data_IF_152050574767
#
_entry.id   IF_152050574767
#
_cell.length_a   1.000
_cell.length_b   1.000
_cell.length_c   1.000
_cell.angle_alpha   90.00
_cell.angle_beta   90.00
_cell.angle_gamma   90.00
#
_symmetry.space_group_name_H-M   'P 1'
#
loop_
_entity.id
_entity.type
_entity.pdbx_description
1 polymer ?
#
# COMPACT_ATOMS: atom_id res chain seq x y z
N UNK A 1 -46.85 -33.62 7.22
CA UNK A 1 -46.47 -32.78 5.97
C UNK A 1 -46.20 -31.38 6.12
N UNK A 2 -47.82 -30.94 6.05
CA UNK A 2 -47.85 -29.28 5.94
C UNK A 2 -47.32 -28.97 7.47
N UNK A 3 -47.05 -29.46 8.44
CA UNK A 3 -46.50 -28.76 9.41
C UNK A 3 -44.59 -28.45 9.71
N UNK A 4 -44.03 -30.01 9.20
CA UNK A 4 -42.59 -29.50 8.96
C UNK A 4 -42.29 -28.54 7.59
N UNK A 5 -43.46 -28.61 6.34
CA UNK A 5 -43.12 -27.63 5.27
C UNK A 5 -43.77 -26.30 5.94
N UNK A 6 -44.20 -25.71 6.98
CA UNK A 6 -44.34 -24.47 7.41
C UNK A 6 -43.39 -24.30 8.60
N UNK A 7 -42.45 -25.11 8.87
CA UNK A 7 -41.70 -24.74 9.80
C UNK A 7 -40.07 -24.67 8.96
N UNK A 8 -40.12 -25.42 7.82
CA UNK A 8 -39.16 -25.32 7.18
C UNK A 8 -39.24 -23.41 6.49
N UNK A 9 -40.25 -23.10 6.35
CA UNK A 9 -40.38 -21.79 5.77
C UNK A 9 -40.57 -20.78 6.33
N UNK A 10 -40.65 -20.68 7.93
CA UNK A 10 -40.55 -19.60 8.40
C UNK A 10 -38.96 -20.10 9.09
N UNK A 11 -37.75 -20.80 9.46
CA UNK A 11 -36.56 -20.78 9.40
C UNK A 11 -35.97 -19.95 8.37
N UNK A 12 -36.46 -20.64 6.95
CA UNK A 12 -35.76 -19.92 5.83
C UNK A 12 -35.99 -18.54 5.98
N UNK A 13 -37.47 -17.99 6.31
CA UNK A 13 -37.71 -16.70 6.23
C UNK A 13 -36.54 -15.83 7.43
N UNK A 14 -36.71 -16.31 8.79
CA UNK A 14 -36.00 -15.98 9.80
C UNK A 14 -34.33 -15.93 9.27
N UNK A 15 -33.93 -16.87 8.42
CA UNK A 15 -32.48 -16.78 7.69
C UNK A 15 -32.48 -16.07 7.28
N UNK A 16 -33.31 -15.26 5.79
CA UNK A 16 -33.29 -14.51 5.34
C UNK A 16 -33.23 -12.91 5.88
N UNK A 17 -34.45 -12.79 6.89
CA UNK A 17 -33.97 -11.31 7.68
C UNK A 17 -32.78 -11.19 8.07
N UNK A 18 -32.07 -12.18 8.71
CA UNK A 18 -31.14 -12.47 9.65
C UNK A 18 -30.02 -11.86 8.53
N UNK A 19 -29.74 -12.42 7.61
CA UNK A 19 -29.06 -12.11 6.45
C UNK A 19 -28.95 -10.89 5.92
N UNK A 20 -30.44 -10.27 5.76
CA UNK A 20 -30.95 -9.06 5.39
C UNK A 20 -30.52 -8.16 6.33
N UNK A 21 -30.45 -8.23 7.66
CA UNK A 21 -30.28 -7.20 8.75
C UNK A 21 -28.63 -7.31 9.23
N UNK A 22 -27.95 -8.04 8.67
CA UNK A 22 -26.50 -8.10 8.43
C UNK A 22 -25.94 -7.95 7.57
N UNK A 23 -26.64 -7.98 6.37
CA UNK A 23 -26.38 -7.29 5.39
C UNK A 23 -26.51 -5.58 5.49
N UNK A 24 -27.58 -5.05 6.20
CA UNK A 24 -27.82 -3.83 6.07
C UNK A 24 -27.00 -3.03 7.25
N UNK A 25 -26.52 -4.04 8.30
CA UNK A 25 -25.46 -3.30 9.31
C UNK A 25 -23.57 -3.40 8.45
N UNK A 26 -23.79 -4.27 7.37
CA UNK A 26 -22.59 -4.57 6.73
C UNK A 26 -22.24 -2.84 5.87
N UNK A 27 -23.33 -2.28 5.16
CA UNK A 27 -23.80 -1.74 4.35
C UNK A 27 -23.36 0.06 5.30
N UNK A 28 -23.37 0.07 5.86
CA UNK A 28 -22.87 1.11 6.74
C UNK A 28 -21.32 0.97 7.07
N UNK A 29 -20.57 0.54 6.84
CA UNK A 29 -19.00 -0.11 7.71
C UNK A 29 -18.15 0.69 6.00
N UNK A 30 -18.82 1.18 5.29
CA UNK A 30 -17.72 1.50 3.90
C UNK A 30 -17.43 3.01 4.22
N UNK A 31 -16.06 2.81 3.77
CA UNK A 31 -15.20 4.10 3.78
C UNK A 31 -15.07 4.73 2.70
N UNK A 32 -16.21 5.74 2.03
CA UNK A 32 -16.61 6.38 0.77
C UNK A 32 -15.08 6.87 0.42
N UNK A 33 -14.55 7.35 0.94
CA UNK A 33 -13.22 8.30 0.77
C UNK A 33 -12.37 7.88 0.41
N UNK A 34 -11.53 8.26 -0.48
CA UNK A 34 -9.99 8.19 -0.80
C UNK A 34 -8.82 9.21 -0.63
N UNK A 35 -7.98 8.31 0.06
CA UNK A 35 -6.68 9.57 0.13
C UNK A 35 -5.23 8.91 -0.87
N UNK A 36 -4.94 10.04 -1.55
CA UNK A 36 -3.56 9.90 -2.11
C UNK A 36 -2.86 10.33 -1.62
N UNK A 37 -1.96 10.32 -1.83
CA UNK A 37 -0.58 10.55 -1.29
C UNK A 37 0.57 10.80 -2.86
N UNK A 38 1.12 12.17 -2.58
CA UNK A 38 2.17 12.25 -3.60
C UNK A 38 2.97 12.48 -2.84
N UNK A 39 4.53 12.47 -3.61
CA UNK A 39 6.00 12.42 -3.22
C UNK A 39 6.98 12.35 -4.82
N UNK A 40 8.14 13.05 -4.82
CA UNK A 40 8.72 12.79 -5.58
C UNK A 40 9.95 11.87 -5.63
N UNK A 41 10.29 11.13 -6.51
CA UNK A 41 10.99 10.02 -6.88
C UNK A 41 12.28 10.68 -6.29
N UNK A 42 12.97 12.03 -6.43
CA UNK A 42 14.10 12.55 -6.30
C UNK A 42 14.70 11.93 -4.91
N UNK A 43 13.92 11.37 -3.81
CA UNK A 43 14.44 11.24 -2.86
C UNK A 43 15.11 9.88 -2.57
N UNK A 44 14.61 8.91 -3.38
CA UNK A 44 15.58 8.39 -3.71
C UNK A 44 17.14 8.56 -3.76
N UNK A 45 17.53 9.43 -4.65
CA UNK A 45 18.72 9.62 -4.50
C UNK A 45 19.48 9.75 -3.58
N UNK A 46 19.18 10.70 -2.67
CA UNK A 46 19.49 11.28 -1.08
C UNK A 46 20.02 9.70 -0.84
N UNK A 47 20.10 8.22 -1.21
CA UNK A 47 20.22 7.07 -0.28
C UNK A 47 21.42 7.01 -1.06
N UNK A 48 22.56 6.57 0.28
CA UNK A 48 23.97 6.28 0.09
C UNK A 48 24.21 5.11 -0.36
N UNK A 49 23.40 4.00 -0.30
CA UNK A 49 23.60 2.79 -1.24
C UNK A 49 22.10 2.17 -2.24
N UNK A 50 22.47 1.29 -2.63
CA UNK A 50 21.63 0.90 -3.59
C UNK A 50 20.42 -0.22 -2.49
N UNK A 51 21.27 -0.73 -1.39
CA UNK A 51 20.17 -1.41 -0.51
C UNK A 51 19.42 -0.03 0.58
N UNK A 52 20.00 0.63 1.09
CA UNK A 52 19.26 1.81 1.53
C UNK A 52 18.00 2.57 0.95
N UNK A 53 18.65 2.46 -0.83
CA UNK A 53 17.75 3.52 -1.59
C UNK A 53 16.54 2.02 -1.36
N UNK A 54 16.75 0.68 -1.50
CA UNK A 54 15.59 -0.17 -1.41
C UNK A 54 14.99 0.19 -0.37
N UNK A 55 15.34 -0.19 1.11
CA UNK A 55 14.75 -0.01 2.16
C UNK A 55 13.96 1.60 2.37
N UNK A 56 14.14 2.75 1.91
CA UNK A 56 13.73 3.89 2.19
C UNK A 56 11.98 3.94 1.22
N UNK A 57 12.29 3.17 0.13
CA UNK A 57 10.91 3.02 -0.93
C UNK A 57 10.21 1.85 -0.01
N UNK A 58 10.32 1.15 0.79
CA UNK A 58 10.15 0.18 1.89
C UNK A 58 9.34 1.12 3.18
N UNK A 59 9.92 1.81 3.58
CA UNK A 59 9.98 2.89 4.25
C UNK A 59 8.04 3.43 4.24
N UNK A 60 8.09 4.09 3.02
CA UNK A 60 7.05 4.63 2.81
C UNK A 60 6.00 3.83 2.37
N UNK A 61 6.29 2.93 1.57
CA UNK A 61 5.43 1.78 1.02
C UNK A 61 4.63 1.00 2.61
N UNK A 62 4.81 1.19 3.49
CA UNK A 62 5.21 0.64 4.75
C UNK A 62 4.02 1.94 5.50
N UNK A 63 4.25 3.01 5.37
CA UNK A 63 3.89 4.27 5.78
C UNK A 63 2.48 4.35 4.92
N UNK A 64 2.42 4.41 3.71
CA UNK A 64 1.10 4.17 3.17
C UNK A 64 0.01 3.41 3.81
N UNK A 65 0.44 2.30 3.65
CA UNK A 65 -0.62 1.05 4.05
C UNK A 65 -0.87 0.89 5.37
N UNK A 66 -0.07 1.39 6.44
CA UNK A 66 -0.81 1.46 7.89
C UNK A 66 -1.75 2.90 8.39
N UNK A 67 -1.37 3.59 7.35
CA UNK A 67 -2.39 4.79 7.07
C UNK A 67 -3.57 4.79 5.89
N UNK A 68 -3.90 3.68 5.57
CA UNK A 68 -4.80 3.24 4.95
C UNK A 68 -4.82 4.20 3.32
N UNK A 69 -3.94 4.72 2.92
CA UNK A 69 -3.95 5.44 1.56
C UNK A 69 -4.24 4.36 0.68
N UNK A 70 -4.90 5.01 -0.76
CA UNK A 70 -5.30 4.42 -1.58
C UNK A 70 -4.83 4.31 -2.63
N UNK A 71 -4.15 5.43 -3.20
CA UNK A 71 -2.86 5.65 -4.19
C UNK A 71 -1.72 6.70 -3.99
N UNK A 72 -0.51 5.80 -4.31
CA UNK A 72 0.63 6.70 -4.58
C UNK A 72 1.00 7.44 -5.62
N UNK A 73 1.12 8.89 -5.68
CA UNK A 73 1.87 9.03 -7.02
C UNK A 73 3.25 9.87 -6.79
N UNK A 74 4.20 8.85 -7.77
CA UNK A 74 5.51 9.09 -7.50
C UNK A 74 5.81 10.41 -8.87
N UNK A 75 5.68 11.72 -8.30
CA UNK A 75 6.34 12.58 -9.80
C UNK A 75 7.68 12.83 -9.93
N UNK A 76 7.93 13.18 -10.85
CA UNK A 76 8.97 13.93 -10.96
C UNK A 76 9.41 15.67 -10.81
N UNK A 77 10.34 16.01 -9.86
CA UNK A 77 10.51 17.26 -9.78
C UNK A 77 11.83 17.64 -10.60
N UNK A 78 12.22 17.25 -11.28
CA UNK A 78 13.43 17.82 -12.56
C UNK A 78 13.32 17.42 -13.43
N UNK A 79 11.67 17.40 -14.10
CA UNK A 79 11.23 17.67 -15.51
C UNK A 79 11.74 16.39 -16.00
N UNK A 80 12.39 15.16 -15.90
CA UNK A 80 12.52 13.56 -17.15
C UNK A 80 11.53 13.01 -17.41
N UNK A 81 10.81 13.47 -18.20
CA UNK A 81 9.86 13.07 -19.31
C UNK A 81 10.00 11.04 -19.21
N UNK A 82 9.09 10.83 -18.00
CA UNK A 82 9.63 9.71 -17.90
C UNK A 82 7.96 8.83 -17.28
N UNK A 83 7.31 8.82 -18.52
CA UNK A 83 5.53 7.91 -18.01
C UNK A 83 5.51 7.16 -17.85
N UNK A 84 6.28 5.78 -17.90
CA UNK A 84 6.32 4.28 -18.13
C UNK A 84 7.52 4.19 -16.65
N UNK A 85 7.01 2.68 -16.54
CA UNK A 85 7.56 2.00 -15.51
C UNK A 85 8.72 1.20 -15.87
N UNK A 86 9.13 1.23 -17.45
CA UNK A 86 10.01 0.80 -18.40
C UNK A 86 11.55 1.52 -18.03
N UNK A 87 12.29 0.67 -17.22
CA UNK A 87 13.85 1.75 -16.89
C UNK A 87 14.52 0.47 -15.86
N UNK A 88 15.52 0.28 -16.48
CA UNK A 88 16.84 0.06 -15.98
C UNK A 88 17.26 0.61 -14.90
N UNK A 89 17.83 0.45 -13.55
CA UNK A 89 18.88 0.98 -13.20
C UNK A 89 20.35 0.99 -13.31
N UNK A 90 20.65 2.40 -13.76
CA UNK A 90 21.98 3.14 -14.43
C UNK A 90 22.94 3.13 -13.51
N UNK A 91 22.69 2.95 -11.60
CA UNK A 91 23.64 3.27 -11.32
C UNK A 91 23.35 4.15 -10.54
N UNK A 92 23.77 4.28 -8.80
CA UNK A 92 24.14 5.50 -8.07
C UNK A 92 24.53 6.86 -8.61
N UNK A 93 23.70 8.27 -8.79
CA UNK A 93 24.26 9.37 -8.61
C UNK A 93 23.97 9.55 -9.83
N UNK A 94 23.27 8.78 -10.80
CA UNK A 94 22.74 9.00 -12.31
C UNK A 94 21.32 9.34 -12.27
N UNK A 95 21.35 10.71 -12.67
CA UNK A 95 19.65 11.34 -13.37
C UNK A 95 19.03 10.14 -13.87
N UNK A 96 17.54 10.20 -14.03
CA UNK A 96 16.80 9.48 -14.44
C UNK A 96 15.86 8.58 -14.22
N UNK A 97 15.88 7.92 -12.94
CA UNK A 97 14.77 6.46 -12.91
C UNK A 97 14.86 6.36 -11.19
N UNK A 98 14.78 7.35 -10.28
CA UNK A 98 14.46 7.39 -9.13
C UNK A 98 12.71 7.00 -9.31
N UNK A 99 11.69 7.85 -9.81
CA UNK A 99 10.90 7.41 -10.29
C UNK A 99 10.15 6.18 -10.42
N UNK A 100 10.86 6.07 -11.63
CA UNK A 100 10.27 4.30 -12.05
C UNK A 100 10.89 3.33 -11.30
N UNK A 101 11.97 3.26 -10.46
CA UNK A 101 12.82 2.65 -9.56
C UNK A 101 11.42 2.33 -7.71
N UNK A 102 11.23 4.09 -7.91
CA UNK A 102 10.38 3.54 -6.64
C UNK A 102 8.80 3.19 -6.94
N UNK A 103 8.02 3.89 -7.93
CA UNK A 103 7.19 2.98 -9.02
C UNK A 103 7.32 1.43 -8.58
N UNK A 104 8.33 0.86 -8.96
CA UNK A 104 8.00 -0.61 -9.48
C UNK A 104 8.36 -0.98 -7.69
N UNK A 105 9.05 -0.76 -6.88
CA UNK A 105 9.23 -1.24 -5.48
C UNK A 105 8.01 -0.89 -4.42
N UNK A 106 6.99 0.28 -4.88
CA UNK A 106 5.92 -0.26 -4.39
C UNK A 106 4.92 -0.87 -4.53
N UNK A 107 4.88 -0.73 -5.91
CA UNK A 107 4.40 -2.11 -6.68
C UNK A 107 4.52 -3.78 -6.17
N UNK A 108 5.85 -3.39 -6.48
CA UNK A 108 6.02 -5.14 -5.95
C UNK A 108 5.34 -5.15 -4.28
N UNK A 109 5.53 -4.50 -3.19
CA UNK A 109 5.12 -4.43 -2.29
C UNK A 109 3.62 -4.41 -1.76
N UNK A 110 3.08 -3.92 -2.55
CA UNK A 110 1.47 -4.33 -2.38
C UNK A 110 1.16 -5.57 -2.96
N UNK A 111 2.00 -5.69 -3.98
CA UNK A 111 1.09 -7.23 -4.23
C UNK A 111 1.35 -8.31 -3.65
N UNK A 112 0.38 -9.15 -3.51
CA UNK A 112 0.65 -10.33 -2.41
C UNK A 112 1.43 -11.23 -3.05
N UNK A 113 1.87 -11.79 -2.02
CA UNK A 113 3.03 -12.71 -2.01
C UNK A 113 2.79 -14.07 -3.01
N UNK A 114 1.77 -14.36 -3.41
CA UNK A 114 1.05 -15.62 -4.14
C UNK A 114 0.97 -15.09 -5.85
N UNK A 115 1.04 -13.54 -5.77
CA UNK A 115 0.98 -12.99 -7.03
C UNK A 115 1.91 -12.77 -8.02
N UNK A 116 2.92 -12.44 -6.74
CA UNK A 116 4.30 -11.81 -6.98
C UNK A 116 5.28 -12.40 -8.57
N UNK A 117 4.98 -13.69 -8.06
CA UNK A 117 5.86 -14.65 -9.41
C UNK A 117 4.75 -14.20 -10.71
N UNK A 118 3.48 -13.94 -10.57
CA UNK A 118 3.31 -13.99 -11.99
C UNK A 118 3.07 -12.34 -12.95
N UNK A 119 2.98 -11.83 -11.98
CA UNK A 119 3.05 -10.27 -12.14
C UNK A 119 4.70 -9.53 -12.30
N UNK A 120 5.71 -10.05 -11.80
CA UNK A 120 6.81 -9.42 -11.16
C UNK A 120 8.39 -10.20 -11.92
N UNK A 121 8.79 -10.10 -13.02
CA UNK A 121 9.75 -11.05 -13.14
C UNK A 121 10.76 -10.74 -12.83
N UNK A 122 11.86 -11.07 -12.93
CA UNK A 122 13.38 -11.39 -12.02
C UNK A 122 14.21 -9.78 -12.88
N UNK A 123 14.05 -9.04 -11.53
CA UNK A 123 14.52 -7.42 -12.03
C UNK A 123 15.27 -7.12 -11.17
N UNK A 124 16.63 -6.18 -11.59
CA UNK A 124 17.67 -5.55 -10.81
C UNK A 124 16.93 -4.62 -9.62
N UNK A 125 16.41 -3.95 -10.06
CA UNK A 125 15.53 -3.01 -8.48
C UNK A 125 15.27 -3.76 -7.54
N UNK A 126 14.96 -5.21 -7.70
CA UNK A 126 14.39 -5.74 -6.90
C UNK A 126 14.97 -7.10 -6.52
N UNK A 127 16.24 -6.65 -6.61
CA UNK A 127 17.38 -7.35 -6.12
C UNK A 127 17.21 -7.87 -4.66
N UNK A 128 17.29 -6.30 -3.86
CA UNK A 128 16.98 -6.21 -2.46
C UNK A 128 15.65 -6.57 -1.81
N UNK A 129 15.15 -6.69 -2.70
CA UNK A 129 13.37 -6.72 -1.88
C UNK A 129 12.81 -7.87 -0.72
N UNK A 130 14.44 -8.86 -0.82
CA UNK A 130 14.26 -9.44 0.92
C UNK A 130 14.69 -8.94 1.67
N UNK A 131 15.28 -7.48 2.05
CA UNK A 131 15.90 -6.96 3.23
C UNK A 131 14.03 -5.74 3.45
N UNK A 132 12.93 -5.89 2.82
CA UNK A 132 12.20 -5.14 2.90
C UNK A 132 11.00 -5.59 4.05
N UNK A 133 10.93 -4.86 5.00
CA UNK A 133 9.57 -5.05 5.87
C UNK A 133 8.63 -5.49 5.05
N UNK A 134 8.04 -6.58 5.29
CA UNK A 134 6.53 -6.32 4.84
C UNK A 134 5.30 -5.68 5.47
N UNK A 135 4.52 -5.62 4.47
CA UNK A 135 3.37 -4.59 4.60
C UNK A 135 2.60 -5.26 5.70
N UNK A 136 2.11 -6.45 5.59
CA UNK A 136 0.97 -7.07 6.27
C UNK A 136 -0.49 -6.63 6.12
N UNK A 137 -0.63 -5.84 4.62
CA UNK A 137 -1.97 -5.58 4.45
C UNK A 137 -2.77 -6.57 4.68
N UNK A 138 -4.56 -6.19 4.55
CA UNK A 138 -5.58 -7.58 4.80
C UNK A 138 -5.67 -7.71 3.12
N UNK A 139 -5.38 -7.59 2.62
CA UNK A 139 -5.15 -8.48 1.19
C UNK A 139 -3.65 -9.54 0.81
N UNK A 140 -3.16 -9.32 2.08
CA UNK A 140 -1.64 -10.17 2.05
C UNK A 140 -2.26 -11.74 3.24
N UNK A 141 -2.84 -12.33 2.55
CA UNK A 141 -3.98 -13.37 3.62
C UNK A 141 -2.72 -14.24 3.50
N UNK A 142 -2.67 -15.51 4.17
CA UNK A 142 -2.20 -16.64 4.22
C UNK A 142 -3.23 -17.30 3.54
N UNK A 143 -2.48 -19.26 2.90
CA UNK A 143 -3.37 -20.00 2.36
C UNK A 143 -4.48 -20.04 3.09
N UNK A 144 -4.29 -20.71 4.37
CA UNK A 144 -5.86 -21.15 5.26
C UNK A 144 -6.35 -20.28 5.88
N UNK A 145 -6.22 -18.42 5.33
CA UNK A 145 -7.13 -17.86 6.16
C UNK A 145 -8.45 -17.63 5.60
N UNK A 146 -9.47 -17.36 6.50
CA UNK A 146 -10.78 -17.43 5.36
C UNK A 146 -11.40 -15.76 5.33
N UNK A 147 -11.75 -15.27 3.92
CA UNK A 147 -12.37 -13.85 4.01
C UNK A 147 -13.04 -13.55 3.19
N UNK A 148 -13.98 -12.97 3.05
CA UNK A 148 -14.90 -12.19 1.85
C UNK A 148 -14.24 -12.30 0.22
N UNK A 149 -13.39 -11.12 0.52
CA UNK A 149 -12.57 -10.81 -0.35
C UNK A 149 -11.15 -11.74 -0.86
N UNK A 150 -10.89 -11.89 -2.05
CA UNK A 150 -9.41 -11.95 -2.50
C UNK A 150 -9.06 -11.49 -3.87
N UNK A 151 -7.74 -11.23 -3.52
CA UNK A 151 -6.68 -10.70 -4.88
C UNK A 151 -6.83 -12.00 -5.40
N UNK A 152 -6.69 -12.20 -7.07
CA UNK A 152 -6.43 -13.32 -7.68
C UNK A 152 -5.96 -13.13 -9.43
N UNK A 153 -5.24 -13.57 -9.75
CA UNK A 153 -4.81 -13.97 -11.36
C UNK A 153 -5.88 -14.92 -12.28
N UNK A 154 -6.32 -14.40 -13.38
CA UNK A 154 -6.59 -15.66 -13.95
C UNK A 154 -5.85 -16.35 -14.73
N UNK A 155 -6.31 -17.95 -14.41
CA UNK A 155 -5.22 -18.63 -15.22
C UNK A 155 -5.78 -19.14 -16.20
N UNK A 156 -4.57 -19.16 -17.37
CA UNK A 156 -4.08 -19.93 -18.48
C UNK A 156 -4.79 -21.59 -18.48
N UNK A 157 -6.54 -21.71 -18.28
CA UNK A 157 -6.74 -22.57 -18.45
C UNK A 157 -7.68 -22.78 -19.94
N UNK A 158 -8.50 -23.69 -20.43
CA UNK A 158 -9.34 -24.08 -21.34
C UNK A 158 -10.70 -24.33 -20.65
N UNK A 159 -11.50 -23.47 -20.67
CA UNK A 159 -12.70 -23.67 -20.39
C UNK A 159 -13.42 -23.66 -21.55
N UNK A 160 -14.65 -24.57 -21.06
CA UNK A 160 -15.70 -24.87 -22.41
C UNK A 160 -16.45 -23.66 -22.32
N UNK A 161 -16.95 -22.88 -23.78
CA UNK A 161 -17.86 -22.00 -23.64
C UNK A 161 -18.70 -22.20 -22.51
N UNK A 162 -19.25 -20.61 -22.38
CA UNK A 162 -19.89 -20.24 -21.16
C UNK A 162 -20.15 -20.69 -19.71
N UNK A 163 -18.70 -21.44 -19.29
CA UNK A 163 -18.37 -21.64 -18.19
C UNK A 163 -17.45 -21.24 -16.74
N UNK A 164 -17.34 -19.87 -17.90
CA UNK A 164 -16.11 -19.07 -17.08
C UNK A 164 -14.73 -19.33 -17.15
N UNK A 165 -13.90 -18.56 -16.09
CA UNK A 165 -12.75 -18.47 -15.89
C UNK A 165 -12.32 -18.89 -14.38
N UNK A 166 -11.48 -19.70 -14.67
CA UNK A 166 -10.81 -19.74 -13.46
C UNK A 166 -9.75 -18.92 -12.78
N UNK A 167 -9.72 -18.64 -11.62
CA UNK A 167 -8.81 -17.22 -11.08
C UNK A 167 -7.49 -18.02 -9.39
N UNK A 168 -6.36 -17.67 -9.92
CA UNK A 168 -5.53 -18.64 -8.61
C UNK A 168 -5.55 -17.01 -7.61
N UNK A 169 -6.38 -17.55 -6.44
CA UNK A 169 -6.57 -16.75 -4.82
C UNK A 169 -5.74 -16.91 -4.02
N UNK A 170 -4.59 -17.54 -4.45
CA UNK A 170 -3.39 -18.11 -3.17
C UNK A 170 -4.40 -19.21 -2.63
N UNK A 171 -5.07 -19.84 -2.81
CA UNK A 171 -6.06 -20.59 -1.98
C UNK A 171 -4.89 -21.88 -1.99
N UNK A 172 -5.79 -23.13 -1.87
CA UNK A 172 -5.08 -24.73 -1.68
C UNK A 172 -6.39 -25.27 -3.04
N UNK A 173 -7.12 -24.82 -3.48
CA UNK A 173 -7.83 -24.86 -4.76
C UNK A 173 -8.25 -23.68 -5.44
N UNK A 174 -8.21 -23.20 -6.90
CA UNK A 174 -8.49 -22.34 -7.60
C UNK A 174 -10.34 -22.06 -7.40
N UNK A 175 -10.29 -20.79 -7.65
CA UNK A 175 -11.75 -19.91 -7.80
C UNK A 175 -12.60 -19.97 -8.85
N UNK A 176 -13.48 -20.46 -9.16
CA UNK A 176 -14.27 -20.73 -10.14
C UNK A 176 -15.23 -19.12 -10.50
N UNK A 177 -15.11 -18.60 -11.57
CA UNK A 177 -15.45 -17.43 -11.73
C UNK A 177 -16.70 -17.46 -13.33
N UNK A 178 -17.65 -16.73 -13.13
CA UNK A 178 -19.08 -16.88 -14.24
C UNK A 178 -18.03 -16.11 -15.62
N UNK A 179 -17.56 -14.92 -15.31
CA UNK A 179 -17.64 -13.81 -16.33
C UNK A 179 -16.01 -14.75 -17.02
N UNK A 180 -15.75 -14.57 -18.44
CA UNK A 180 -14.94 -14.99 -19.31
C UNK A 180 -14.20 -13.80 -19.32
N UNK A 181 -12.96 -14.06 -18.69
CA UNK A 181 -11.70 -12.93 -18.58
C UNK A 181 -10.42 -13.54 -19.20
N UNK A 182 -9.73 -12.39 -20.01
CA UNK A 182 -7.85 -12.89 -20.36
C UNK A 182 -7.60 -13.06 -19.10
N UNK A 183 -6.35 -14.36 -19.32
CA UNK A 183 -5.70 -14.69 -18.43
C UNK A 183 -4.40 -13.94 -18.43
N UNK A 184 -4.39 -13.74 -17.16
CA UNK A 184 -2.85 -12.80 -16.63
C UNK A 184 -3.36 -11.36 -16.03
N UNK A 185 -5.40 -11.68 -15.80
CA UNK A 185 -5.46 -10.41 -15.55
C UNK A 185 -5.56 -10.43 -14.21
N UNK A 186 -5.32 -9.51 -13.02
CA UNK A 186 -5.60 -9.13 -11.83
C UNK A 186 -6.84 -8.88 -11.47
N UNK A 187 -7.52 -9.42 -10.34
CA UNK A 187 -9.55 -9.44 -10.54
C UNK A 187 -9.06 -9.47 -8.74
N UNK A 188 -9.97 -8.93 -8.14
CA UNK A 188 -10.48 -9.24 -7.00
C UNK A 188 -11.92 -9.55 -7.13
N UNK A 189 -11.83 -11.16 -6.43
CA UNK A 189 -12.84 -11.77 -6.04
C UNK A 189 -13.86 -11.84 -4.95
N UNK A 190 -14.87 -11.73 -4.62
CA UNK A 190 -15.30 -11.96 -3.42
C UNK A 190 -16.04 -13.20 -3.68
N UNK A 191 -15.70 -14.11 -2.06
CA UNK A 191 -15.85 -15.80 -2.13
C UNK A 191 -17.27 -15.97 -2.05
N UNK A 192 -17.85 -16.67 -2.07
CA UNK A 192 -19.16 -17.10 -1.76
C UNK A 192 -19.45 -18.15 -0.34
N UNK A 193 -20.15 -17.38 0.59
CA UNK A 193 -19.67 -17.68 2.36
C UNK A 193 -20.19 -19.08 2.08
N UNK A 194 -21.55 -19.63 1.59
CA UNK A 194 -21.59 -21.21 1.41
C UNK A 194 -20.71 -22.04 0.39
N UNK A 195 -19.30 -22.49 0.85
CA UNK A 195 -18.37 -23.31 0.30
C UNK A 195 -19.45 -24.49 -0.21
N UNK A 196 -18.79 -24.65 -1.12
CA UNK A 196 -19.45 -26.26 -1.25
C UNK A 196 -19.08 -27.73 -0.69
N UNK A 197 -19.31 -28.69 -0.75
CA UNK A 197 -18.65 -29.72 -0.06
C UNK A 197 -17.39 -29.99 -0.05
N UNK A 198 -16.44 -30.65 0.72
CA UNK A 198 -15.25 -30.95 0.69
C UNK A 198 -15.28 -31.37 -1.27
N UNK A 199 -16.16 -32.26 -1.48
CA UNK A 199 -15.61 -32.92 -2.74
C UNK A 199 -15.72 -32.06 -4.11
N UNK A 200 -16.12 -30.71 -4.00
CA UNK A 200 -16.01 -29.79 -5.23
C UNK A 200 -14.40 -29.58 -5.51
N UNK A 201 -13.94 -29.96 -6.91
CA UNK A 201 -12.45 -29.63 -7.27
C UNK A 201 -12.31 -27.82 -6.64
N UNK A 202 -13.10 -27.47 -6.98
CA UNK A 202 -13.08 -25.80 -6.98
C UNK A 202 -13.99 -24.60 -6.03
N UNK A 203 -13.26 -23.72 -5.87
CA UNK A 203 -14.48 -22.76 -4.66
C UNK A 203 -15.30 -21.94 -6.15
N UNK A 204 -16.18 -20.98 -5.24
CA UNK A 204 -16.74 -20.31 -6.61
C UNK A 204 -16.77 -18.90 -6.03
N UNK A 205 -16.71 -17.92 -6.65
CA UNK A 205 -16.63 -16.51 -6.18
C UNK A 205 -17.10 -15.70 -7.45
N UNK A 206 -17.36 -14.41 -7.09
CA UNK A 206 -17.66 -13.37 -8.18
C UNK A 206 -16.98 -12.26 -8.49
N UNK A 207 -16.30 -12.21 -9.43
CA UNK A 207 -15.44 -10.57 -9.42
C UNK A 207 -16.37 -9.47 -9.44
N UNK A 208 -15.40 -8.27 -8.53
CA UNK A 208 -16.16 -7.24 -7.97
C UNK A 208 -15.58 -6.48 -8.47
N UNK A 209 -16.09 -5.04 -7.90
CA UNK A 209 -14.82 -3.56 -8.37
C UNK A 209 -13.74 -3.95 -7.19
N UNK A 210 -12.30 -3.58 -7.65
CA UNK A 210 -11.11 -3.36 -6.71
C UNK A 210 -11.45 -2.41 -5.17
N UNK A 211 -12.70 -1.54 -5.66
CA UNK A 211 -13.03 -0.77 -4.28
C UNK A 211 -14.18 -1.24 -3.57
N UNK A 212 -14.71 -2.31 -4.22
CA UNK A 212 -15.84 -2.50 -3.23
C UNK A 212 -15.01 -3.02 -1.66
N UNK A 213 -13.79 -4.12 -1.28
CA UNK A 213 -13.54 -4.43 -0.26
C UNK A 213 -14.02 -3.12 0.96
N UNK A 214 -13.06 -1.27 -0.18
CA UNK A 214 -13.15 -0.44 1.00
C UNK A 214 -14.29 0.37 0.56
N UNK A 215 -15.43 0.33 -0.07
CA UNK A 215 -16.62 0.91 -0.07
C UNK A 215 -17.50 0.43 0.21
N UNK A 216 -17.69 -0.83 0.54
CA UNK A 216 -18.82 -2.36 1.14
C UNK A 216 -18.32 -2.60 2.44
N UNK A 217 -17.41 -3.08 2.58
CA UNK A 217 -16.54 -4.02 4.06
C UNK A 217 -15.95 -2.57 5.11
N UNK A 218 -15.25 -1.53 4.68
CA UNK A 218 -14.14 -0.66 5.26
C UNK A 218 -13.10 -1.29 5.56
N UNK A 219 -12.78 -2.75 4.08
CA UNK A 219 -11.28 -3.28 4.62
C UNK A 219 -10.55 -2.24 3.89
N UNK A 220 -9.02 -2.36 3.92
CA UNK A 220 -8.31 -1.24 3.53
C UNK A 220 -7.56 -2.50 2.37
N UNK A 221 -7.17 -2.31 0.94
CA UNK A 221 -7.26 -2.93 -0.29
C UNK A 221 -5.61 -2.74 -0.98
N UNK A 222 -4.77 -2.04 -0.25
CA UNK A 222 -3.93 -1.64 -1.28
C UNK A 222 -3.62 -0.20 -1.30
N UNK A 223 -2.66 0.24 -2.04
CA UNK A 223 -2.54 1.20 -3.14
C UNK A 223 -1.90 1.29 -4.51
N UNK A 224 -2.92 1.69 -5.22
CA UNK A 224 -2.32 2.14 -6.53
C UNK A 224 -1.14 2.60 -6.44
N UNK A 225 -0.15 2.73 -7.90
CA UNK A 225 0.78 3.65 -8.08
C UNK A 225 0.61 4.36 -9.13
N UNK A 226 0.67 5.29 -9.19
CA UNK A 226 0.96 6.18 -10.26
C UNK A 226 1.96 7.54 -10.46
N UNK A 227 2.58 6.98 -12.08
CA UNK A 227 3.60 7.92 -12.36
C UNK A 227 3.29 9.65 -12.57
N UNK A 228 3.72 10.37 -12.41
CA UNK A 228 3.32 11.52 -12.60
C UNK A 228 4.72 12.54 -13.37
N UNK A 229 4.60 13.24 -14.75
CA UNK A 229 5.82 13.53 -15.37
C UNK A 229 6.47 14.81 -14.72
N UNK A 230 5.68 15.54 -13.87
CA UNK A 230 6.15 17.11 -13.38
C UNK A 230 4.55 16.98 -12.25
N UNK A 231 4.62 18.21 -11.89
CA UNK A 231 4.00 18.35 -10.39
C UNK A 231 2.72 18.53 -10.71
N UNK A 232 2.25 19.78 -11.76
CA UNK A 232 1.01 19.87 -12.61
C UNK A 232 0.15 18.08 -12.85
N UNK A 233 0.59 17.59 -13.34
CA UNK A 233 0.34 16.25 -14.10
C UNK A 233 -0.19 15.69 -12.56
N UNK A 234 -0.10 15.68 -11.39
CA UNK A 234 -0.17 14.87 -10.14
C UNK A 234 -2.03 15.26 -10.07
N UNK A 235 -1.82 16.38 -10.05
CA UNK A 235 -3.50 17.16 -10.65
C UNK A 235 -4.02 16.88 -11.78
N UNK A 236 -3.51 16.86 -12.48
CA UNK A 236 -4.56 16.64 -14.08
C UNK A 236 -4.69 15.27 -14.67
N UNK A 237 -4.08 14.56 -13.83
CA UNK A 237 -4.07 13.09 -14.30
C UNK A 237 -4.53 12.13 -13.07
N UNK A 238 -5.44 13.01 -12.72
CA UNK A 238 -6.24 12.11 -11.26
C UNK A 238 -7.22 10.91 -11.65
N UNK A 239 -7.12 10.16 -11.28
CA UNK A 239 -7.69 8.83 -11.86
C UNK A 239 -9.34 9.22 -11.64
N UNK A 240 -9.70 10.12 -10.73
CA UNK A 240 -10.95 10.64 -10.64
C UNK A 240 -11.68 11.29 -11.25
N UNK A 241 -13.36 11.20 -11.98
CA UNK A 241 -13.59 12.13 -12.90
C UNK A 241 -13.89 13.83 -12.56
N UNK A 242 -14.08 13.80 -10.82
CA UNK A 242 -14.01 15.70 -10.58
C UNK A 242 -12.17 15.85 -9.70
N UNK A 243 -11.54 15.14 -10.12
CA UNK A 243 -10.08 15.11 -9.54
C UNK A 243 -10.30 15.10 -7.66
N UNK A 244 -9.28 15.57 -7.09
CA UNK A 244 -8.88 15.65 -6.03
C UNK A 244 -9.68 16.87 -5.42
N UNK A 245 -10.51 16.54 -4.57
CA UNK A 245 -11.26 17.65 -3.72
C UNK A 245 -11.43 18.37 -2.46
N UNK A 246 -9.90 18.29 -1.98
CA UNK A 246 -9.57 18.36 -0.88
C UNK A 246 -7.53 17.98 -1.00
N UNK A 247 -6.53 19.05 -1.21
CA UNK A 247 -5.54 19.34 -1.55
C UNK A 247 -4.61 19.59 -0.39
N UNK A 248 -3.67 19.19 0.15
CA UNK A 248 -3.11 19.92 1.14
C UNK A 248 -1.41 19.48 1.15
N UNK A 249 -0.60 20.62 0.80
CA UNK A 249 0.53 20.64 0.81
C UNK A 249 1.49 20.64 2.44
N UNK A 250 2.52 20.10 2.28
CA UNK A 250 3.17 20.00 2.93
C UNK A 250 4.29 20.63 3.22
N UNK A 251 4.74 22.00 4.28
CA UNK A 251 6.10 22.64 4.28
C UNK A 251 6.80 22.88 5.74
N UNK A 252 7.37 23.07 6.06
CA UNK A 252 7.95 24.44 7.16
C UNK A 252 6.99 25.56 7.39
N UNK A 253 7.21 25.92 5.86
CA UNK A 253 6.83 27.49 5.81
C UNK A 253 5.12 27.27 5.78
N UNK A 254 4.64 25.97 6.42
CA UNK A 254 2.79 26.15 6.09
C UNK A 254 2.66 26.77 7.50
N UNK A 255 1.18 26.88 7.63
CA UNK A 255 0.51 27.61 8.53
C UNK A 255 0.42 26.17 9.72
N UNK A 256 0.41 26.55 11.12
CA UNK A 256 -0.04 25.04 11.95
C UNK A 256 -0.91 24.63 11.61
N UNK A 257 -0.86 23.24 11.66
CA UNK A 257 -1.69 22.55 11.41
C UNK A 257 -3.17 22.18 12.14
N UNK A 258 -2.37 22.84 13.56
CA UNK A 258 -3.54 23.13 14.85
C UNK A 258 -4.71 23.75 14.50
N UNK A 259 -4.57 25.23 13.96
CA UNK A 259 -5.67 25.62 13.77
C UNK A 259 -6.63 24.86 12.71
N UNK A 260 -6.25 24.57 11.81
CA UNK A 260 -6.67 24.02 10.15
C UNK A 260 -8.26 23.23 10.26
N UNK A 261 -8.78 23.22 9.70
CA UNK A 261 -10.12 22.48 10.05
C UNK A 261 -10.65 22.31 8.69
N UNK A 262 -10.87 20.68 8.06
CA UNK A 262 -10.44 20.37 7.29
C UNK A 262 -12.44 20.12 6.75
N UNK A 263 -12.34 20.72 5.32
CA UNK A 263 -13.50 20.41 4.71
C UNK A 263 -13.90 18.85 4.55
N UNK A 264 -15.67 18.66 4.70
CA UNK A 264 -15.86 16.99 4.16
C UNK A 264 -15.03 16.79 2.80
N UNK A 265 -14.66 15.77 2.34
CA UNK A 265 -14.02 15.60 1.27
C UNK A 265 -14.50 14.00 0.18
N UNK A 266 -14.41 13.67 -0.87
CA UNK A 266 -14.57 12.43 -1.22
C UNK A 266 -13.16 11.63 -1.59
N UNK A 267 -12.35 12.89 -2.04
CA UNK A 267 -10.92 12.23 -2.60
C UNK A 267 -9.61 13.74 -2.66
N UNK A 268 -9.06 12.84 -1.02
CA UNK A 268 -7.92 13.82 -0.62
C UNK A 268 -6.41 13.82 -1.19
N UNK A 269 -5.69 14.55 -1.58
CA UNK A 269 -4.21 14.48 -1.77
C UNK A 269 -3.62 15.26 -0.89
N UNK A 270 -2.29 14.57 0.05
CA UNK A 270 -1.20 15.09 0.24
C UNK A 270 0.44 15.15 -0.47
N UNK A 271 0.50 16.31 -0.29
CA UNK A 271 1.35 16.65 -1.14
C UNK A 271 2.64 16.84 -0.83
N UNK A 272 4.24 16.03 -0.73
CA UNK A 272 5.04 16.07 0.19
C UNK A 272 6.26 16.53 -0.48
N UNK A 273 7.02 17.38 -0.27
CA UNK A 273 8.18 17.64 -1.15
C UNK A 273 9.91 16.87 -1.02
N UNK A 274 10.57 17.07 -2.11
CA UNK A 274 11.79 16.44 -1.65
C UNK A 274 12.73 16.71 -0.79
N UNK A 275 13.95 17.30 -1.07
CA UNK A 275 15.14 17.50 -0.29
C UNK A 275 14.81 19.25 -0.40
N UNK A 276 14.28 19.83 -1.68
CA UNK A 276 14.36 21.10 -1.67
C UNK A 276 13.08 21.53 -1.36
N UNK A 277 12.19 20.59 -0.84
CA UNK A 277 10.96 20.85 -0.90
C UNK A 277 10.00 21.09 -1.55
N UNK A 278 8.84 21.66 -1.92
CA UNK A 278 7.47 21.69 -2.92
C UNK A 278 8.18 22.86 -4.09
N UNK A 279 9.40 23.37 -3.79
CA UNK A 279 9.12 24.99 -4.39
C UNK A 279 10.17 23.92 -5.83
N UNK A 280 10.79 22.78 -5.64
CA UNK A 280 11.81 22.51 -6.50
C UNK A 280 10.74 21.83 -7.86
N UNK A 281 9.25 21.26 -7.50
CA UNK A 281 8.79 20.51 -8.30
C UNK A 281 8.20 21.69 -9.07
N UNK A 282 7.58 22.87 -8.43
CA UNK A 282 7.11 24.23 -8.84
C UNK A 282 8.09 24.92 -9.98
N UNK A 283 8.90 25.14 -9.25
CA UNK A 283 9.98 25.88 -10.11
C UNK A 283 10.14 25.15 -11.70
N UNK A 284 10.81 23.87 -11.73
CA UNK A 284 10.54 23.29 -12.80
C UNK A 284 9.40 22.41 -14.11
N UNK A 285 8.31 22.77 -13.48
CA UNK A 285 7.04 22.92 -13.96
C UNK A 285 6.63 23.96 -14.91
N UNK A 286 6.84 24.24 -16.11
CA UNK A 286 6.26 24.63 -17.27
C UNK A 286 5.00 25.28 -17.11
N UNK A 287 4.01 24.48 -16.63
CA UNK A 287 2.97 24.65 -16.75
C UNK A 287 2.63 25.30 -15.52
N UNK A 288 2.95 25.44 -14.31
CA UNK A 288 2.74 25.99 -13.10
C UNK A 288 3.30 27.81 -13.09
N UNK A 289 2.43 29.08 -13.66
CA UNK A 289 2.99 30.38 -13.10
C UNK A 289 2.69 30.73 -12.08
N UNK A 290 3.55 30.02 -10.98
CA UNK A 290 3.30 30.42 -9.52
C UNK A 290 4.53 30.31 -8.66
N UNK A 291 5.03 31.31 -8.17
CA UNK A 291 6.33 31.43 -7.34
C UNK A 291 5.91 30.77 -6.15
N UNK A 292 5.02 30.53 -5.33
CA UNK A 292 4.94 30.09 -4.29
C UNK A 292 4.06 29.12 -3.98
N UNK A 293 4.38 27.64 -3.77
CA UNK A 293 3.90 26.55 -3.59
C UNK A 293 2.41 26.66 -3.25
N UNK A 294 2.46 27.44 -1.90
CA UNK A 294 1.22 27.33 -0.90
C UNK A 294 -0.30 27.77 -2.18
N UNK A 295 0.00 28.46 -3.09
CA UNK A 295 -1.56 28.95 -4.22
C UNK A 295 -1.88 27.49 -4.76
N UNK A 296 -1.15 26.72 -5.16
CA UNK A 296 -1.54 25.32 -5.20
C UNK A 296 -2.79 24.37 -4.68
N UNK A 297 -2.60 24.78 -3.28
CA UNK A 297 -3.31 23.97 -2.82
C UNK A 297 -4.59 24.42 -1.86
N UNK A 298 -5.43 23.98 -1.47
CA UNK A 298 -6.51 24.31 -0.65
C UNK A 298 -5.55 24.89 1.07
N UNK A 299 -5.08 23.84 1.70
CA UNK A 299 -4.45 23.98 2.59
C UNK A 299 -2.88 23.70 2.36
N UNK A 300 -2.05 24.61 3.01
CA UNK A 300 -0.73 24.47 2.90
C UNK A 300 -0.09 24.93 4.21
N UNK A 301 0.75 23.61 5.03
CA UNK A 301 0.42 22.95 6.11
C UNK A 301 2.15 22.82 6.68
N UNK A 302 2.09 23.35 7.85
CA UNK A 302 3.43 22.78 8.97
C UNK A 302 3.26 21.67 9.39
N UNK A 303 3.41 20.31 9.91
CA UNK A 303 2.81 19.24 10.18
C UNK A 303 3.57 19.07 11.59
N UNK A 304 4.98 20.12 11.86
CA UNK A 304 6.04 19.81 13.04
C UNK A 304 5.81 20.81 13.16
N UNK A 305 5.62 21.84 13.81
CA UNK A 305 6.18 23.39 14.79
C UNK A 305 6.60 23.15 15.91
N UNK A 306 7.79 24.00 15.96
CA UNK A 306 8.66 23.53 16.57
C UNK A 306 10.22 22.70 16.20
N UNK A 307 9.99 22.08 15.38
CA UNK A 307 11.20 20.86 15.20
C UNK A 307 12.44 20.99 15.47
N UNK A 308 12.92 20.18 16.28
CA UNK A 308 14.45 20.30 16.77
C UNK A 308 15.45 20.03 15.47
N UNK A 309 15.11 19.80 14.41
CA UNK A 309 15.75 19.30 13.50
C UNK A 309 15.79 20.28 12.21
N UNK A 310 17.11 20.87 11.68
CA UNK A 310 17.11 21.74 10.56
C UNK A 310 15.52 21.40 9.33
N UNK A 311 16.21 20.18 9.34
CA UNK A 311 14.78 19.57 7.86
C UNK A 311 14.47 18.35 8.58
N UNK A 312 13.10 17.75 8.45
CA UNK A 312 12.57 16.65 8.29
C UNK A 312 12.61 15.70 7.05
N UNK A 313 13.13 14.72 7.06
CA UNK A 313 13.23 14.16 5.52
C UNK A 313 11.94 13.72 5.40
N UNK A 314 11.87 13.32 4.21
CA UNK A 314 10.18 12.85 3.78
C UNK A 314 9.72 11.51 4.25
N UNK A 315 10.21 11.00 4.52
CA UNK A 315 10.38 9.46 5.60
C UNK A 315 10.43 9.45 6.50
N UNK A 316 10.78 10.56 7.40
CA UNK A 316 10.85 10.69 8.89
C UNK A 316 9.54 11.47 9.05
N UNK A 317 9.39 11.95 8.46
CA UNK A 317 7.76 12.84 8.98
C UNK A 317 6.54 12.07 9.55
N UNK A 318 6.59 10.62 8.87
CA UNK A 318 5.58 9.75 9.42
C UNK A 318 6.31 9.11 10.73
N UNK A 319 7.74 9.01 11.55
CA UNK A 319 7.85 8.09 12.62
C UNK A 319 7.62 8.92 14.06
N UNK A 320 7.39 9.99 14.37
CA UNK A 320 6.81 10.35 15.32
C UNK A 320 5.22 10.89 15.77
N UNK A 321 5.11 10.64 17.23
CA UNK A 321 3.83 10.18 18.06
C UNK A 321 3.03 11.58 17.69
N UNK A 322 2.60 12.51 16.91
CA UNK A 322 1.99 13.20 16.30
C UNK A 322 1.92 13.32 14.08
N UNK A 323 1.66 12.30 13.75
CA UNK A 323 1.76 11.77 12.61
C UNK A 323 1.02 12.88 11.30
N UNK A 324 1.18 13.01 10.44
CA UNK A 324 0.54 14.05 9.35
C UNK A 324 -0.48 13.06 8.61
N UNK A 325 -0.09 11.48 8.90
CA UNK A 325 -1.48 10.64 8.10
C UNK A 325 -2.75 10.59 9.50
N UNK A 326 -2.15 10.69 10.29
CA UNK A 326 -2.47 10.94 11.76
C UNK A 326 -3.36 11.89 12.07
N UNK A 327 -3.36 12.73 11.07
CA UNK A 327 -4.25 14.19 11.08
C UNK A 327 -6.07 13.82 10.69
N UNK A 328 -5.29 12.80 8.98
CA UNK A 328 -6.77 12.55 8.72
C UNK A 328 -7.62 11.83 9.23
N UNK A 329 -7.41 10.86 10.45
CA UNK A 329 -7.81 9.41 11.36
C UNK A 329 -8.35 10.03 12.28
N UNK A 330 -8.37 10.82 13.40
CA UNK A 330 -9.07 11.83 14.35
C UNK A 330 -10.39 12.30 14.10
N UNK A 331 -10.26 12.74 12.68
CA UNK A 331 -11.30 13.48 11.97
C UNK A 331 -12.64 13.03 11.44
N UNK A 332 -11.97 11.80 11.17
CA UNK A 332 -13.06 10.59 10.66
C UNK A 332 -13.58 9.53 12.16
N UNK A 333 -13.22 10.26 13.11
CA UNK A 333 -14.00 9.12 13.94
C UNK A 333 -14.47 9.98 15.82
N UNK A 334 -14.26 11.23 14.81
CA UNK A 334 -15.72 12.04 15.97
C UNK A 334 -16.54 12.17 16.01
N UNK A 335 -17.05 10.89 16.35
CA UNK A 335 -18.27 10.17 16.96
C UNK A 335 -18.12 8.88 17.76
N UNK A 336 -17.92 8.85 19.21
CA UNK A 336 -17.75 7.60 20.31
C UNK A 336 -16.16 6.85 19.85
N UNK A 337 -15.45 7.36 20.93
CA UNK A 337 -14.30 6.71 21.95
C UNK A 337 -13.22 7.51 22.39
N UNK A 338 -13.83 8.66 23.16
CA UNK A 338 -12.68 9.23 24.11
C UNK A 338 -12.74 7.76 25.46
N UNK A 339 -12.02 6.95 25.36
CA UNK A 339 -11.64 6.04 26.55
C UNK A 339 -10.82 5.10 26.27
N UNK A 340 -9.06 5.94 26.50
CA UNK A 340 -8.11 4.60 27.01
C UNK A 340 -6.72 5.66 27.09
N UNK A 341 -6.21 6.43 28.28
CA UNK A 341 -5.58 7.53 28.87
C UNK A 341 -4.36 6.31 29.20
N UNK A 342 -3.41 6.70 28.78
CA UNK A 342 -1.81 6.97 29.28
C UNK A 342 -1.46 5.95 30.39
N UNK A 343 -0.38 5.86 30.04
CA UNK A 343 0.59 4.92 31.05
C UNK A 343 2.13 5.75 30.86
N UNK A 344 2.47 6.57 31.65
CA UNK A 344 3.87 7.13 31.57
C UNK A 344 3.98 6.55 32.47
N UNK A 345 5.91 5.45 32.43
CA UNK A 345 6.50 5.46 33.57
C UNK A 345 7.45 7.03 33.77
N UNK A 346 7.33 7.56 35.00
CA UNK A 346 8.26 8.59 34.96
C UNK A 346 9.29 8.00 35.57
N UNK A 347 10.35 8.65 35.37
CA UNK A 347 11.83 8.42 35.98
C UNK A 347 11.69 9.62 37.27
N UNK A 348 11.80 9.21 38.49
CA UNK A 348 12.13 9.74 39.41
C UNK A 348 14.00 9.50 39.89
N UNK A 349 14.32 10.71 39.95
CA UNK A 349 15.76 10.89 40.94
C UNK A 349 15.69 10.22 42.19
N UNK A 350 16.62 9.62 42.82
CA UNK A 350 17.21 9.63 44.05
C UNK A 350 18.87 9.02 43.71
N UNK A 351 19.44 10.32 44.99
CA UNK A 351 20.66 9.92 45.59
C UNK A 351 20.74 9.02 46.71
N UNK A 352 21.54 8.12 46.55
CA UNK A 352 22.86 7.82 47.82
C UNK A 352 23.15 6.37 47.77
N UNK A 353 24.37 6.47 47.93
CA UNK A 353 25.57 5.91 48.93
C UNK A 353 26.18 4.51 48.46
N UNK A 354 27.15 4.57 48.38
CA UNK A 354 28.32 3.37 48.45
C UNK A 354 27.54 1.85 49.22
N UNK A 355 27.52 0.53 49.20
CA UNK A 355 29.12 -0.41 49.66
C UNK A 355 29.08 -1.55 49.11
N UNK A 356 30.38 -2.22 49.52
CA UNK A 356 31.08 -3.09 48.60
C UNK A 356 30.04 -4.50 48.87
N UNK A 357 30.28 -5.52 47.81
CA UNK A 357 30.68 -7.16 48.08
C UNK A 357 29.59 -8.11 46.89
N UNK A 358 30.24 -9.07 46.56
CA UNK A 358 29.71 -10.28 46.50
C UNK A 358 29.56 -10.21 45.09
N UNK A 359 30.79 -11.63 44.50
CA UNK A 359 30.97 -12.52 43.71
C UNK A 359 30.10 -13.75 43.80
N UNK A 360 29.10 -13.65 42.78
CA UNK A 360 28.85 -15.21 42.28
C UNK A 360 28.29 -15.66 40.93
N UNK A 361 29.31 -16.46 40.19
CA UNK A 361 29.10 -16.64 38.52
C UNK A 361 28.12 -17.17 38.42
N UNK A 362 27.41 -17.10 37.24
CA UNK A 362 26.58 -18.17 35.98
C UNK A 362 27.15 -17.60 34.74
N UNK A 363 27.49 -18.55 34.35
CA UNK A 363 27.91 -18.95 32.68
C UNK A 363 26.52 -19.18 31.79
N UNK A 364 26.41 -18.42 31.04
CA UNK A 364 25.34 -19.46 30.22
C UNK A 364 25.84 -20.19 28.66
N UNK A 365 25.29 -21.08 28.16
CA UNK A 365 25.88 -21.88 27.39
C UNK A 365 25.93 -21.86 25.98
N UNK A 366 27.35 -22.18 25.07
CA UNK A 366 27.08 -21.61 23.96
C UNK A 366 26.51 -23.47 23.20
N UNK A 367 25.67 -22.63 22.10
CA UNK A 367 25.52 -23.67 21.30
C UNK A 367 25.57 -22.76 20.00
N UNK A 368 26.72 -23.77 19.21
CA UNK A 368 27.33 -23.29 17.65
C UNK A 368 26.37 -23.18 16.50
N UNK A 369 26.74 -22.32 15.66
CA UNK A 369 26.08 -22.66 14.23
C UNK A 369 27.30 -22.04 13.36
N UNK A 370 28.66 -22.80 12.89
CA UNK A 370 29.58 -21.65 11.54
C UNK A 370 29.05 -21.97 10.76
N UNK A 371 29.96 -20.68 10.51
CA UNK A 371 29.88 -20.05 9.02
C UNK A 371 30.52 -21.39 7.93
N UNK A 372 30.05 -22.01 7.02
CA UNK A 372 30.47 -22.48 6.07
C UNK A 372 31.25 -21.31 5.09
N UNK A 373 31.84 -20.53 5.19
CA UNK A 373 32.97 -20.35 3.86
C UNK A 373 33.12 -21.34 2.68
N UNK A 374 32.98 -21.74 1.34
CA UNK A 374 33.76 -22.00 0.61
C UNK A 374 33.54 -21.11 -1.05
N UNK A 375 34.47 -21.01 -1.74
CA UNK A 375 34.86 -20.38 -2.95
C UNK A 375 34.31 -21.20 -3.68
N UNK A 376 33.84 -19.80 -4.64
CA UNK A 376 33.82 -19.46 -6.19
C UNK A 376 34.30 -20.43 -7.38
N UNK A 377 33.55 -21.59 -7.77
CA UNK A 377 33.80 -22.33 -9.11
C UNK A 377 33.05 -21.45 -10.20
N UNK A 378 33.39 -20.83 -11.68
CA UNK A 378 32.83 -20.21 -12.82
C UNK A 378 32.15 -21.42 -13.81
N UNK A 379 31.19 -21.71 -14.28
CA UNK A 379 30.75 -22.25 -15.11
C UNK A 379 30.04 -21.65 -15.94
N UNK A 380 29.50 -22.04 -17.43
CA UNK A 380 29.35 -20.81 -18.02
C UNK A 380 27.86 -20.68 -18.80
N UNK A 381 27.77 -19.47 -19.39
CA UNK A 381 26.86 -18.88 -20.01
C UNK A 381 26.22 -19.80 -21.21
N UNK A 382 25.20 -20.50 -21.45
CA UNK A 382 24.73 -20.86 -23.20
C UNK A 382 23.68 -19.58 -22.93
N UNK A 383 24.01 -18.65 -23.98
CA UNK A 383 22.95 -17.77 -24.56
C UNK A 383 22.25 -18.61 -25.67
N UNK A 384 21.07 -18.50 -25.11
CA UNK A 384 19.98 -18.67 -26.73
C UNK A 384 19.18 -17.40 -26.18
N UNK A 385 19.20 -16.79 -27.28
CA UNK A 385 18.34 -15.30 -27.78
C UNK A 385 17.12 -15.93 -28.22
N UNK A 386 15.85 -15.19 -27.65
CA UNK A 386 14.49 -15.63 -28.55
C UNK A 386 13.79 -14.46 -27.65
N UNK A 387 13.28 -13.19 -28.71
CA UNK A 387 12.64 -12.10 -28.13
C UNK A 387 10.77 -12.78 -27.83
N UNK A 388 10.45 -12.72 -26.72
CA UNK A 388 9.03 -12.87 -26.83
C UNK A 388 8.23 -11.25 -25.81
N UNK A 389 7.63 -11.07 -27.13
CA UNK A 389 6.52 -9.76 -26.83
C UNK A 389 5.48 -10.11 -25.75
N UNK A 390 6.37 -9.20 -24.75
CA UNK A 390 5.50 -8.86 -23.63
C UNK A 390 3.60 -8.35 -23.51
N UNK A 391 2.92 -8.52 -23.34
CA UNK A 391 1.63 -8.31 -23.09
C UNK A 391 1.27 -7.24 -22.02
N UNK A 392 0.20 -6.30 -22.75
CA UNK A 392 -0.22 -4.79 -21.84
C UNK A 392 -0.58 -5.03 -20.34
N UNK A 393 -0.58 -4.40 -19.56
CA UNK A 393 -1.17 -4.65 -18.24
C UNK A 393 -2.35 -3.92 -18.82
N UNK A 394 -3.44 -4.46 -18.50
CA UNK A 394 -4.83 -4.55 -18.33
C UNK A 394 -5.10 -4.57 -17.35
N UNK A 395 -5.77 -3.43 -16.32
CA UNK A 395 -6.56 -3.70 -15.52
C UNK A 395 -7.87 -3.63 -15.42
N UNK A 396 -8.90 -4.23 -14.92
CA UNK A 396 -10.31 -4.05 -15.13
C UNK A 396 -10.50 -2.95 -13.69
N UNK A 397 -10.61 -1.70 -13.92
CA UNK A 397 -11.17 -0.59 -12.75
C UNK A 397 -12.38 -0.40 -12.86
#
# INVERSE_FOLDING_TARGET
>A
MKKLERQRAQEEQAKRQEEEEAAAQRSDRGRPYTLSVALPGSILDNAQSPELRTYLAGQIARACAIFRVDEIVVFDEEGQDSKTVEGEFKGVGKKGQACVQLARILQYLECPQYLRKAFFPKHQDLQFAGILNPLDSPHHMRQDEESEFREGVVVDRPTKAGHGSLVNCGMKKEVKIDKKLEPGLRVTVRLNQKQLPPECKTYKGTVVSSQDPRTKAGLYWGYTVRLASCLSAVFAEAPFQDGYDLTIGTSERGSSMASAQLPSFRHALVVFGGLQGLEAGVDADPNLEVSEPSVLFDFYVNTCPNQGSRTIRTEVSHRRRHPVLLVIHPWAFSQDLLKYSMYFCTSEEGTRSHETTGVDGYEPPRGCWELNSGPLEKQPVLLTSELSSQPQFKCLF
#
